data_IF_412435660700
#
_entry.id   IF_412435660700
#
_cell.length_a   1.000
_cell.length_b   1.000
_cell.length_c   1.000
_cell.angle_alpha   90.00
_cell.angle_beta   90.00
_cell.angle_gamma   90.00
#
_symmetry.space_group_name_H-M   'P 1'
#
loop_
_entity.id
_entity.type
_entity.pdbx_description
1 polymer ?
#
# COMPACT_ATOMS: atom_id res chain seq x y z
N UNK A 1 -9.56 -12.83 18.98
CA UNK A 1 -9.68 -12.94 19.55
C UNK A 1 -9.98 -12.96 19.86
N UNK A 2 -9.83 -12.90 19.84
CA UNK A 2 -9.77 -12.91 20.56
C UNK A 2 -10.37 -13.27 21.06
N UNK A 3 -10.08 -13.31 21.02
CA UNK A 3 -10.47 -13.78 22.00
C UNK A 3 -10.45 -13.68 22.69
N UNK A 4 -10.26 -13.27 22.89
CA UNK A 4 -9.69 -13.64 23.72
C UNK A 4 -9.91 -13.67 24.01
N UNK A 5 -9.46 -13.62 24.14
CA UNK A 5 -8.94 -14.16 24.52
C UNK A 5 -9.23 -14.84 25.36
N UNK A 6 -9.30 -15.01 25.57
CA UNK A 6 -9.34 -15.60 26.06
C UNK A 6 -9.13 -16.50 26.69
N UNK A 7 -8.87 -17.15 27.24
CA UNK A 7 -8.91 -17.17 28.01
C UNK A 7 -7.97 -17.41 29.08
N UNK A 8 -8.11 -18.33 29.41
CA UNK A 8 -6.83 -18.24 29.51
C UNK A 8 -5.90 -19.11 30.81
N UNK A 9 -5.88 -20.07 31.10
CA UNK A 9 -4.51 -20.63 31.95
C UNK A 9 -3.97 -21.12 30.84
N UNK A 10 -4.27 -21.31 29.82
CA UNK A 10 -3.35 -21.78 28.50
C UNK A 10 -3.73 -20.23 28.42
N UNK A 11 -3.47 -19.24 28.62
CA UNK A 11 -3.26 -17.74 28.27
C UNK A 11 -1.95 -17.59 27.88
N UNK A 12 -1.06 -18.48 28.88
CA UNK A 12 0.51 -17.89 28.14
C UNK A 12 0.58 -18.87 27.04
N UNK A 13 0.30 -19.97 27.04
CA UNK A 13 0.36 -20.59 25.58
C UNK A 13 -0.27 -20.00 24.32
N UNK A 14 -0.97 -19.54 24.91
CA UNK A 14 -1.94 -18.68 23.75
C UNK A 14 -1.26 -17.10 23.33
N UNK A 15 -0.57 -16.58 24.17
CA UNK A 15 -0.04 -15.54 24.27
C UNK A 15 1.08 -15.70 22.97
N UNK A 16 1.99 -16.98 23.93
CA UNK A 16 3.03 -17.25 22.71
C UNK A 16 2.71 -17.59 21.18
N UNK A 17 1.43 -18.55 21.25
CA UNK A 17 1.77 -18.15 19.88
C UNK A 17 1.04 -17.23 19.07
N UNK A 18 -0.09 -16.50 19.61
CA UNK A 18 -0.59 -15.39 19.24
C UNK A 18 0.87 -14.40 18.21
N UNK A 19 2.19 -14.48 19.27
CA UNK A 19 2.93 -13.54 19.27
C UNK A 19 3.87 -14.23 17.56
N UNK A 20 3.96 -15.19 17.85
CA UNK A 20 4.52 -15.86 16.42
C UNK A 20 3.99 -16.14 15.15
N UNK A 21 2.43 -15.95 15.06
CA UNK A 21 1.79 -15.59 13.95
C UNK A 21 1.97 -14.41 13.86
N UNK A 22 2.21 -13.09 14.75
CA UNK A 22 1.58 -11.72 14.31
C UNK A 22 3.75 -11.96 13.75
N UNK A 23 4.69 -11.94 13.89
CA UNK A 23 5.65 -12.09 13.65
C UNK A 23 5.90 -12.41 12.12
N UNK A 24 4.89 -13.42 11.99
CA UNK A 24 5.16 -14.25 10.35
C UNK A 24 4.42 -14.01 9.64
N UNK A 25 3.24 -13.07 10.22
CA UNK A 25 2.21 -11.95 9.36
C UNK A 25 3.03 -10.59 8.92
N UNK A 26 3.98 -9.79 9.66
CA UNK A 26 4.95 -8.86 9.46
C UNK A 26 5.68 -9.11 8.07
N UNK A 27 6.33 -10.80 8.43
CA UNK A 27 7.77 -11.54 7.25
C UNK A 27 6.69 -11.24 6.12
N UNK A 28 5.35 -11.34 6.33
CA UNK A 28 4.70 -12.04 4.65
C UNK A 28 3.94 -10.71 4.06
N UNK A 29 4.10 -9.61 4.81
CA UNK A 29 3.56 -8.23 4.52
C UNK A 29 5.01 -7.53 4.22
N UNK A 30 5.88 -7.62 4.63
CA UNK A 30 7.14 -7.14 3.58
C UNK A 30 7.47 -7.19 1.94
N UNK A 31 7.06 -8.82 2.01
CA UNK A 31 7.20 -9.98 0.86
C UNK A 31 6.37 -9.23 -0.23
N UNK A 32 5.40 -9.52 0.26
CA UNK A 32 4.00 -8.85 -0.51
C UNK A 32 4.04 -7.16 -0.75
N UNK A 33 4.67 -6.33 0.08
CA UNK A 33 4.89 -5.06 -0.21
C UNK A 33 6.03 -4.95 -1.34
N UNK A 34 6.77 -6.17 -1.27
CA UNK A 34 8.18 -5.51 -2.65
C UNK A 34 7.91 -6.34 -3.57
N UNK A 35 6.70 -6.98 -3.62
CA UNK A 35 6.24 -7.84 -4.85
C UNK A 35 5.50 -6.42 -5.67
N UNK A 36 4.55 -6.31 -4.98
CA UNK A 36 3.19 -5.48 -5.35
C UNK A 36 4.70 -3.81 -5.83
N UNK A 37 5.56 -3.54 -5.07
CA UNK A 37 6.25 -2.14 -5.80
C UNK A 37 6.50 -2.57 -6.89
N UNK A 38 7.47 -3.78 -7.21
CA UNK A 38 8.18 -4.00 -8.26
C UNK A 38 7.34 -3.87 -9.23
N UNK A 39 6.11 -4.79 -9.22
CA UNK A 39 5.05 -5.22 -10.43
C UNK A 39 4.75 -3.53 -10.49
N UNK A 40 3.74 -2.60 -9.32
CA UNK A 40 4.10 -1.42 -9.95
C UNK A 40 4.96 -0.71 -10.67
N UNK A 41 6.09 -0.83 -10.43
CA UNK A 41 6.92 0.21 -11.38
C UNK A 41 7.52 -0.63 -12.84
N UNK A 42 7.23 -1.86 -13.32
CA UNK A 42 6.82 -2.43 -14.39
C UNK A 42 5.44 -2.12 -15.01
N UNK A 43 4.81 -1.90 -13.98
CA UNK A 43 3.12 -1.66 -14.89
C UNK A 43 3.22 -0.32 -15.41
N UNK A 44 3.71 0.51 -14.47
CA UNK A 44 3.14 2.22 -14.84
C UNK A 44 4.59 2.84 -15.72
N UNK A 45 5.23 1.79 -16.21
CA UNK A 45 6.57 2.34 -16.92
C UNK A 45 6.61 1.83 -18.48
N UNK A 46 6.65 2.84 -19.59
CA UNK A 46 6.76 2.42 -20.59
C UNK A 46 7.41 3.64 -21.52
N UNK A 47 8.14 3.28 -22.85
CA UNK A 47 8.38 4.53 -23.33
C UNK A 47 7.35 4.11 -24.79
N UNK A 48 7.27 5.06 -25.88
CA UNK A 48 6.90 4.72 -27.50
C UNK A 48 8.06 4.22 -27.94
N UNK A 49 7.84 2.82 -27.96
CA UNK A 49 9.00 1.53 -28.81
C UNK A 49 8.46 0.67 -28.58
N UNK A 50 8.36 -0.52 -29.21
CA UNK A 50 7.72 -1.32 -29.61
C UNK A 50 8.98 -2.54 -28.39
N UNK A 51 10.00 -2.27 -28.45
CA UNK A 51 10.63 -2.64 -27.47
C UNK A 51 10.16 -2.47 -26.13
N UNK A 52 10.12 -1.66 -25.74
CA UNK A 52 9.64 -1.07 -24.49
C UNK A 52 8.34 -1.49 -24.31
N UNK A 53 7.58 -2.01 -25.11
CA UNK A 53 6.45 -2.15 -24.52
C UNK A 53 5.68 -3.61 -24.13
N UNK A 54 7.10 -4.30 -25.68
CA UNK A 54 7.54 -5.95 -25.36
C UNK A 54 8.22 -5.89 -23.64
N UNK A 55 9.16 -5.33 -23.34
CA UNK A 55 9.88 -5.65 -22.40
C UNK A 55 8.80 -5.33 -20.79
N UNK A 56 7.76 -4.64 -21.25
CA UNK A 56 7.11 -3.89 -20.05
C UNK A 56 6.20 -5.00 -19.80
N UNK A 57 5.84 -5.94 -21.01
CA UNK A 57 4.42 -6.86 -20.90
C UNK A 57 5.11 -8.01 -20.39
N UNK A 58 6.55 -8.49 -21.14
CA UNK A 58 7.13 -9.76 -19.99
C UNK A 58 7.55 -9.34 -18.84
N UNK A 59 7.85 -8.07 -18.37
CA UNK A 59 8.01 -7.92 -16.95
C UNK A 59 7.05 -8.17 -15.98
N UNK A 60 5.61 -7.71 -16.65
CA UNK A 60 4.40 -7.69 -15.89
C UNK A 60 3.56 -9.12 -15.71
N UNK A 61 4.32 -9.98 -16.70
CA UNK A 61 3.84 -11.22 -16.61
C UNK A 61 4.34 -12.27 -15.92
N UNK A 62 5.33 -11.64 -15.14
CA UNK A 62 6.01 -12.20 -14.21
C UNK A 62 5.09 -12.35 -13.11
N UNK A 63 3.94 -11.44 -12.76
CA UNK A 63 3.63 -11.21 -11.42
C UNK A 63 1.99 -11.49 -11.60
N UNK A 64 1.78 -11.63 -12.93
CA UNK A 64 0.00 -12.18 -13.29
C UNK A 64 -0.39 -13.23 -13.70
N UNK A 65 -1.82 -13.64 -13.17
CA UNK A 65 -1.99 -14.31 -13.64
C UNK A 65 -2.15 -14.47 -15.11
N UNK A 66 -2.22 -16.01 -15.91
CA UNK A 66 -2.89 -16.24 -17.30
C UNK A 66 -3.86 -15.58 -17.43
N UNK A 67 -4.51 -15.25 -17.03
CA UNK A 67 -6.11 -14.52 -17.86
C UNK A 67 -5.99 -12.81 -17.51
N UNK A 68 -5.17 -12.26 -16.62
CA UNK A 68 -4.38 -11.30 -16.78
C UNK A 68 -3.75 -10.37 -17.46
N UNK A 69 -2.79 -11.90 -17.61
CA UNK A 69 -1.93 -11.34 -19.36
C UNK A 69 -2.63 -11.30 -20.39
N UNK A 70 -3.66 -12.05 -20.87
CA UNK A 70 -4.41 -12.25 -21.70
C UNK A 70 -5.00 -10.42 -22.03
N UNK A 71 -5.53 -10.25 -20.63
CA UNK A 71 -6.50 -8.65 -20.84
C UNK A 71 -5.37 -7.99 -20.64
N UNK A 72 -4.19 -7.71 -20.14
CA UNK A 72 -3.23 -6.71 -20.85
C UNK A 72 -2.38 -6.55 -21.52
N UNK A 73 -2.40 -7.27 -22.53
CA UNK A 73 -1.73 -7.58 -24.02
C UNK A 73 -1.39 -6.16 -24.50
N UNK A 74 -3.04 -5.55 -24.88
CA UNK A 74 -3.20 -4.18 -25.42
C UNK A 74 -2.56 -3.06 -24.35
N UNK A 75 -3.13 -3.49 -22.93
CA UNK A 75 -3.26 -2.12 -22.23
C UNK A 75 -1.99 -0.79 -23.11
N UNK A 76 -1.19 -1.15 -23.13
CA UNK A 76 0.26 0.07 -23.56
C UNK A 76 0.64 -0.28 -25.02
N UNK A 77 0.11 0.80 -26.34
CA UNK A 77 0.48 0.41 -27.54
C UNK A 77 1.06 1.46 -28.03
N UNK A 78 1.87 1.05 -29.07
CA UNK A 78 2.90 1.86 -29.63
C UNK A 78 1.97 3.03 -30.44
N UNK A 79 0.60 2.70 -31.15
CA UNK A 79 0.31 4.11 -31.64
C UNK A 79 -0.30 5.02 -30.78
N UNK A 80 -0.04 4.61 -29.57
CA UNK A 80 -0.31 6.27 -28.36
C UNK A 80 0.94 6.23 -28.32
N UNK A 81 0.78 7.97 -28.55
CA UNK A 81 2.35 8.53 -28.56
C UNK A 81 2.71 8.90 -27.07
N UNK A 82 2.44 8.26 -25.86
CA UNK A 82 3.15 8.20 -24.53
C UNK A 82 4.39 7.75 -23.96
N UNK A 83 5.13 8.33 -23.23
CA UNK A 83 5.84 7.17 -22.56
C UNK A 83 5.46 8.05 -20.75
N UNK A 84 6.32 6.83 -19.84
CA UNK A 84 5.48 7.14 -18.43
C UNK A 84 6.61 6.49 -17.74
N UNK A 85 7.28 7.32 -16.48
CA UNK A 85 7.93 6.28 -15.91
C UNK A 85 7.84 7.00 -14.46
N UNK A 86 7.97 5.58 -13.43
CA UNK A 86 7.57 5.57 -12.19
C UNK A 86 8.74 6.46 -11.28
N UNK A 87 8.07 7.65 -10.65
CA UNK A 87 9.29 8.21 -9.91
C UNK A 87 9.17 7.69 -8.37
N UNK A 88 7.66 7.11 -8.34
CA UNK A 88 7.80 6.47 -6.74
C UNK A 88 6.20 5.91 -6.28
N UNK A 89 7.10 4.69 -5.35
CA UNK A 89 5.32 3.89 -5.03
C UNK A 89 5.72 4.01 -3.55
N UNK A 90 4.18 3.96 -3.23
CA UNK A 90 4.26 3.90 -1.60
C UNK A 90 2.56 2.68 -1.42
N UNK A 91 3.32 1.88 -0.57
CA UNK A 91 2.14 0.85 -0.21
C UNK A 91 1.57 1.59 1.05
N UNK A 92 0.28 1.58 0.76
CA UNK A 92 -0.55 2.11 2.41
C UNK A 92 -1.33 1.42 3.12
N UNK A 93 -1.89 -0.23 2.14
CA UNK A 93 -2.36 -0.58 3.44
C UNK A 93 -1.82 -2.32 2.83
N UNK A 94 -2.46 -3.33 3.68
CA UNK A 94 -2.37 -4.81 3.23
C UNK A 94 -3.08 -5.44 4.51
N UNK A 95 -4.28 -5.86 3.15
CA UNK A 95 -5.42 -6.24 4.46
C UNK A 95 -5.68 -7.49 3.83
N UNK A 96 -5.54 -9.00 4.70
CA UNK A 96 -6.23 -10.19 4.57
C UNK A 96 -7.61 -10.14 4.23
N UNK A 97 -7.84 -10.84 2.28
CA UNK A 97 -9.15 -10.90 2.74
C UNK A 97 -9.66 -12.47 2.26
N UNK A 98 -8.88 -12.84 2.60
CA UNK A 98 -9.09 -14.46 2.57
C UNK A 98 -7.92 -15.27 3.14
N UNK A 99 -8.01 -16.82 2.95
CA UNK A 99 -6.80 -17.55 3.54
C UNK A 99 -5.83 -16.83 2.93
N UNK A 100 -5.85 -17.03 1.83
CA UNK A 100 -4.42 -16.61 0.96
C UNK A 100 -4.15 -15.47 -0.08
N UNK A 101 -5.35 -14.47 -0.03
CA UNK A 101 -5.21 -13.58 -0.50
C UNK A 101 -5.15 -11.93 0.52
N UNK A 102 -4.51 -11.28 -0.37
CA UNK A 102 -4.35 -10.28 0.78
C UNK A 102 -4.77 -8.79 -0.55
N UNK A 103 -5.00 -8.06 -0.09
CA UNK A 103 -5.90 -6.68 -1.08
C UNK A 103 -4.23 -5.66 -0.40
N UNK A 104 -3.79 -5.04 -1.67
CA UNK A 104 -3.14 -4.01 -1.63
C UNK A 104 -3.32 -2.94 -2.05
N UNK A 105 -3.13 -1.84 -1.21
CA UNK A 105 -3.51 -0.21 -1.31
C UNK A 105 -2.57 0.40 -1.98
N UNK A 106 -2.59 1.01 -2.66
CA UNK A 106 -0.92 1.38 -3.19
C UNK A 106 -0.94 3.51 -3.76
N UNK A 107 -0.19 4.04 -3.86
CA UNK A 107 0.19 5.23 -4.66
C UNK A 107 1.22 4.77 -5.43
N UNK A 108 0.85 5.74 -6.97
CA UNK A 108 2.21 5.86 -7.69
C UNK A 108 2.01 6.98 -8.16
N UNK A 109 3.95 7.75 -8.34
CA UNK A 109 3.66 8.90 -8.61
C UNK A 109 4.19 8.22 -10.17
N UNK A 110 3.89 9.19 -10.73
CA UNK A 110 4.21 8.60 -12.33
C UNK A 110 4.77 10.60 -13.40
N UNK A 111 5.56 10.37 -14.24
CA UNK A 111 5.66 11.30 -14.70
C UNK A 111 5.15 11.10 -16.17
N UNK A 112 4.14 11.32 -16.61
CA UNK A 112 3.63 10.52 -18.37
C UNK A 112 3.88 11.92 -19.42
N UNK A 113 4.65 11.53 -20.43
CA UNK A 113 5.43 12.58 -21.73
C UNK A 113 4.51 12.14 -22.84
N UNK A 114 3.81 13.17 -23.47
CA UNK A 114 3.54 13.16 -24.57
C UNK A 114 4.35 14.18 -25.78
N UNK A 115 4.73 14.65 -26.98
CA UNK A 115 5.27 15.39 -27.24
C UNK A 115 6.59 15.70 -26.13
N UNK A 116 6.56 17.28 -26.07
CA UNK A 116 7.60 17.99 -25.17
C UNK A 116 6.35 18.36 -24.34
N UNK A 117 5.26 17.49 -24.06
CA UNK A 117 4.67 18.33 -22.64
C UNK A 117 4.73 16.86 -21.60
N UNK A 118 5.10 17.23 -20.81
CA UNK A 118 5.50 15.79 -19.22
C UNK A 118 4.83 16.60 -18.09
N UNK A 119 3.97 15.36 -17.27
CA UNK A 119 3.09 16.26 -16.69
C UNK A 119 2.96 15.01 -15.56
N UNK A 120 3.24 15.33 -14.15
CA UNK A 120 3.08 14.30 -12.94
C UNK A 120 1.90 13.72 -12.31
N UNK A 121 2.00 12.97 -12.01
CA UNK A 121 0.29 12.11 -11.58
C UNK A 121 0.43 11.52 -10.75
N UNK A 122 -0.46 11.74 -9.66
CA UNK A 122 -0.01 10.36 -8.45
C UNK A 122 -1.64 9.82 -8.30
N UNK A 123 -1.47 8.69 -8.35
CA UNK A 123 -2.78 8.00 -8.21
C UNK A 123 -2.89 6.66 -7.58
N UNK A 124 -3.85 6.35 -7.10
CA UNK A 124 -3.96 5.34 -6.12
C UNK A 124 -4.78 4.29 -6.51
N UNK A 125 -4.36 3.04 -6.56
CA UNK A 125 -5.18 1.79 -6.63
C UNK A 125 -4.76 0.73 -5.68
N UNK A 126 -5.95 -0.51 -6.13
CA UNK A 126 -5.79 -1.73 -5.22
C UNK A 126 -5.59 -2.90 -6.60
N UNK A 127 -5.01 -3.78 -5.65
CA UNK A 127 -5.03 -4.90 -6.07
C UNK A 127 -4.63 -6.22 -5.33
N UNK A 128 -5.48 -7.64 -5.74
CA UNK A 128 -4.70 -8.58 -4.99
C UNK A 128 -4.10 -9.54 -5.15
N UNK A 129 -3.08 -10.18 -4.24
CA UNK A 129 -2.33 -11.33 -4.00
C UNK A 129 -2.46 -11.76 -3.81
N UNK A 130 -2.48 -13.34 -4.13
CA UNK A 130 -2.74 -14.68 -3.79
C UNK A 130 -1.48 -14.99 -2.98
N UNK A 131 -1.38 -15.73 -2.39
CA UNK A 131 0.03 -16.48 -1.78
C UNK A 131 -0.29 -17.60 -1.81
N UNK A 132 0.56 -18.41 -1.80
CA UNK A 132 0.81 -19.82 -2.09
C UNK A 132 1.32 -20.54 -0.93
N UNK A 133 1.16 -21.92 -0.42
CA UNK A 133 1.32 -22.62 0.51
C UNK A 133 3.51 -22.61 0.44
N UNK A 134 3.65 -22.32 -0.51
CA UNK A 134 5.39 -22.31 -0.31
C UNK A 134 5.87 -20.68 -0.05
N UNK A 135 4.88 -19.88 -0.36
CA UNK A 135 5.15 -18.22 -0.46
C UNK A 135 5.41 -17.64 -1.93
N UNK A 136 5.32 -18.03 -2.68
CA UNK A 136 5.02 -17.61 -3.74
C UNK A 136 3.67 -17.15 -4.41
N UNK A 137 3.98 -15.76 -5.13
CA UNK A 137 2.95 -14.91 -5.36
C UNK A 137 2.31 -14.64 -6.59
N UNK A 138 1.26 -14.03 -6.75
CA UNK A 138 0.68 -13.63 -8.05
C UNK A 138 -0.31 -13.21 -7.78
N UNK A 139 -0.66 -11.65 -8.83
CA UNK A 139 -1.95 -10.33 -8.88
C UNK A 139 -2.92 -11.75 -9.43
N UNK A 140 -3.86 -11.24 -8.58
CA UNK A 140 -5.32 -12.04 -9.34
C UNK A 140 -5.86 -11.03 -9.78
N UNK A 141 -5.99 -9.73 -9.56
CA UNK A 141 -6.97 -8.76 -9.27
C UNK A 141 -6.12 -7.71 -10.60
N UNK A 142 -6.44 -7.02 -11.46
CA UNK A 142 -5.73 -5.84 -11.91
C UNK A 142 -5.82 -4.60 -11.63
N UNK A 143 -5.25 -3.52 -11.58
CA UNK A 143 -5.18 -2.54 -10.60
C UNK A 143 -6.77 -1.72 -10.86
N UNK A 144 -7.48 -1.23 -9.61
CA UNK A 144 -8.74 -0.71 -9.53
C UNK A 144 -8.70 0.29 -9.01
N UNK A 145 -9.23 1.57 -9.63
CA UNK A 145 -8.76 2.69 -8.41
C UNK A 145 -9.34 3.07 -7.11
N UNK A 146 -8.52 3.34 -6.34
CA UNK A 146 -8.56 2.97 -5.04
C UNK A 146 -8.37 5.01 -3.95
N UNK A 147 -8.20 4.77 -3.09
CA UNK A 147 -8.25 6.35 -2.23
C UNK A 147 -6.53 6.21 -1.32
N UNK A 148 -5.96 7.07 -0.80
CA UNK A 148 -5.07 7.21 0.30
C UNK A 148 -5.94 7.88 1.07
N UNK A 149 -5.05 7.29 2.50
CA UNK A 149 -5.49 7.92 3.90
C UNK A 149 -5.68 9.61 3.65
N UNK A 150 -6.43 10.57 4.36
CA UNK A 150 -5.90 11.67 4.31
C UNK A 150 -6.30 11.70 5.40
N UNK A 151 -6.02 12.91 5.92
CA UNK A 151 -5.68 13.83 7.57
C UNK A 151 -7.07 13.28 8.26
N UNK A 152 -6.85 13.03 9.51
CA UNK A 152 -7.96 12.63 10.07
C UNK A 152 -8.47 14.04 11.13
N UNK A 153 -9.84 14.13 11.22
CA UNK A 153 -10.43 15.32 11.85
C UNK A 153 -10.52 15.26 13.19
N UNK A 154 -10.39 13.92 13.30
CA UNK A 154 -9.87 13.88 15.12
C UNK A 154 -9.17 14.66 15.95
N UNK A 155 -10.40 14.95 17.22
CA UNK A 155 -9.22 15.71 18.13
C UNK A 155 -9.73 15.06 19.51
N UNK A 156 -8.54 14.72 20.44
CA UNK A 156 -8.17 13.88 21.46
C UNK A 156 -9.06 15.02 22.17
N UNK A 157 -10.31 14.24 22.88
CA UNK A 157 -10.47 15.59 24.42
C UNK A 157 -9.66 15.93 25.35
N UNK A 158 -9.90 16.98 25.83
CA UNK A 158 -9.43 17.32 27.02
C UNK A 158 -9.29 16.92 27.85
N UNK A 159 -8.45 16.62 28.74
CA UNK A 159 -8.29 15.49 30.15
C UNK A 159 -9.11 16.59 31.19
N UNK A 160 -10.22 16.20 31.67
CA UNK A 160 -10.83 17.46 32.50
C UNK A 160 -10.80 16.61 33.99
N UNK A 161 -10.11 15.20 34.44
CA UNK A 161 -9.65 15.37 35.81
C UNK A 161 -8.35 16.52 35.74
N UNK A 162 -8.36 16.72 37.05
CA UNK A 162 -7.29 17.22 37.75
C UNK A 162 -7.14 18.62 37.31
N UNK A 163 -8.35 19.41 37.02
CA UNK A 163 -8.51 20.61 37.19
C UNK A 163 -7.73 21.69 37.29
N UNK A 164 -7.58 21.46 38.35
CA UNK A 164 -7.31 22.75 39.48
C UNK A 164 -5.50 22.59 39.03
N UNK A 165 -5.15 21.37 39.08
CA UNK A 165 -3.28 21.84 39.16
C UNK A 165 -2.88 22.02 37.67
N UNK A 166 -3.91 21.08 36.73
CA UNK A 166 -3.92 21.26 35.39
C UNK A 166 -3.93 22.63 34.42
N UNK A 167 -4.99 23.24 35.43
CA UNK A 167 -5.27 24.41 34.52
C UNK A 167 -3.58 25.33 34.40
N UNK A 168 -2.88 25.69 35.29
CA UNK A 168 -1.73 26.03 35.27
C UNK A 168 -0.39 25.89 34.08
N UNK A 169 -0.79 24.85 34.41
CA UNK A 169 0.02 23.78 33.48
C UNK A 169 0.05 24.07 32.10
N UNK A 170 -1.63 23.85 31.69
CA UNK A 170 -1.90 23.86 30.32
C UNK A 170 -1.70 24.68 29.83
N UNK A 171 -2.24 26.48 30.47
CA UNK A 171 -2.03 27.38 29.81
C UNK A 171 -0.20 27.72 29.12
N UNK A 172 0.56 26.98 30.07
CA UNK A 172 1.58 27.01 29.78
C UNK A 172 1.94 26.49 28.47
N UNK A 173 1.53 25.35 28.27
CA UNK A 173 1.66 24.31 27.08
C UNK A 173 1.01 25.32 26.19
N UNK A 174 -0.08 25.70 26.25
CA UNK A 174 -1.32 26.51 25.57
C UNK A 174 0.30 27.77 24.49
N UNK A 175 0.39 28.86 25.42
CA UNK A 175 1.44 29.06 25.12
C UNK A 175 2.84 29.12 24.64
N UNK A 176 2.97 28.28 24.94
CA UNK A 176 4.67 27.47 24.32
C UNK A 176 3.88 27.17 22.71
N UNK A 177 2.98 26.26 22.96
CA UNK A 177 2.37 25.93 21.58
C UNK A 177 2.30 27.05 20.52
N UNK A 178 1.93 28.22 20.70
CA UNK A 178 1.06 29.60 20.10
C UNK A 178 2.91 30.13 19.78
N UNK A 179 3.80 30.34 20.76
CA UNK A 179 4.71 30.98 20.42
C UNK A 179 5.54 30.13 18.79
N UNK A 180 5.29 28.61 19.33
CA UNK A 180 6.03 27.78 18.44
C UNK A 180 5.48 27.62 17.21
N UNK A 181 4.45 28.00 16.77
CA UNK A 181 3.67 28.18 15.62
C UNK A 181 3.55 29.33 15.26
N UNK A 182 3.68 30.36 15.69
CA UNK A 182 3.72 31.61 14.66
C UNK A 182 5.40 32.26 14.44
#
# INVERSE_FOLDING_TARGET
SFGVYKNFTAIDMHTVHEKEVIEQRIVDTNKIENFVKTFVKSYYSWSNTQESIDARTAAINNYLTKSLQDLNVDTVRQDIPTSSTVTDVKIWDIEQAGTDDFTVVYSVDQTVTEGETSIGYTSAYMVVVHVDNDGNMVITQNPTISSTPTKSSYEPKAKESDGTVDAATTEEVTEFLETFFK
#
